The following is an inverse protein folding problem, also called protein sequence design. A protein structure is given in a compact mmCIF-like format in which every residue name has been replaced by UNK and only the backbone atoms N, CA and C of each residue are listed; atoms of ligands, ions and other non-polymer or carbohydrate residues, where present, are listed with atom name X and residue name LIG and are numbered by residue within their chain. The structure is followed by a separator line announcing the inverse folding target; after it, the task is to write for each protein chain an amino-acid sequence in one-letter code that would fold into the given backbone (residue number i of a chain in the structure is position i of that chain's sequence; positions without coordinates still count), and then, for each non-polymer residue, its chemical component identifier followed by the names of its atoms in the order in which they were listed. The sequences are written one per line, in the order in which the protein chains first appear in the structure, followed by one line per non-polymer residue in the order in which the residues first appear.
data_IF_145553840984
#
_entry.id   IF_145553840984
#
_cell.length_a   1.000
_cell.length_b   1.000
_cell.length_c   1.000
_cell.angle_alpha   90.00
_cell.angle_beta   90.00
_cell.angle_gamma   90.00
#
_symmetry.space_group_name_H-M   'P 1'
#
loop_
_entity.id
_entity.type
_entity.pdbx_description
1 polymer ?
#
# COMPACT_ATOMS: atom_id res chain seq x y z
N UNK A 1 24.58 -32.38 -3.85
CA UNK A 1 23.71 -32.08 -3.36
C UNK A 1 22.67 -31.32 -4.15
N UNK A 2 21.17 -31.45 -4.45
CA UNK A 2 20.88 -30.86 -6.09
C UNK A 2 20.30 -29.46 -5.64
N UNK A 3 20.43 -28.31 -6.10
CA UNK A 3 20.16 -27.17 -5.59
C UNK A 3 18.90 -27.04 -5.83
N UNK A 4 18.37 -27.33 -7.15
CA UNK A 4 16.89 -27.50 -7.50
C UNK A 4 15.61 -27.90 -7.12
N UNK A 5 16.33 -29.28 -6.40
CA UNK A 5 15.37 -30.15 -5.48
C UNK A 5 15.36 -29.48 -3.88
N UNK A 6 16.55 -28.26 -3.82
CA UNK A 6 16.22 -27.25 -2.73
C UNK A 6 15.37 -26.19 -2.69
N UNK A 7 15.27 -25.73 -4.05
CA UNK A 7 14.29 -24.80 -4.71
C UNK A 7 13.08 -25.10 -4.22
N UNK A 8 12.32 -26.20 -4.96
CA UNK A 8 11.42 -26.54 -4.88
C UNK A 8 11.11 -27.36 -3.32
N UNK A 9 11.52 -27.84 -2.98
CA UNK A 9 11.64 -28.01 -0.78
C UNK A 9 10.95 -26.76 -0.25
N UNK A 10 11.33 -25.65 -0.65
CA UNK A 10 11.26 -24.19 -0.36
C UNK A 10 9.52 -24.06 -0.39
N UNK A 11 8.88 -25.18 -1.42
CA UNK A 11 7.80 -24.29 -1.50
C UNK A 11 7.40 -22.81 -2.42
N UNK A 12 6.13 -22.71 -2.28
CA UNK A 12 5.89 -21.65 -3.17
C UNK A 12 6.26 -20.45 -2.23
N UNK A 13 6.85 -18.75 -2.93
CA UNK A 13 7.57 -17.89 -2.83
C UNK A 13 6.41 -17.31 -1.61
N UNK A 14 6.29 -17.09 -0.36
CA UNK A 14 5.34 -16.34 0.00
C UNK A 14 5.63 -14.87 -0.77
N UNK A 15 4.01 -14.74 -0.84
CA UNK A 15 3.52 -13.33 -1.69
C UNK A 15 4.20 -11.87 -0.53
N UNK A 16 4.98 -11.02 -1.09
CA UNK A 16 5.67 -10.11 -0.27
C UNK A 16 4.97 -8.85 -0.24
N UNK A 17 4.04 -8.90 -0.60
CA UNK A 17 2.93 -7.66 -0.86
C UNK A 17 1.52 -7.87 -0.57
N UNK A 18 0.41 -6.94 -0.60
CA UNK A 18 -0.58 -7.02 -0.26
C UNK A 18 -1.84 -7.97 -1.10
N UNK A 19 -2.33 -8.81 -1.14
CA UNK A 19 -3.19 -9.29 -1.84
C UNK A 19 -4.40 -8.88 -2.46
N UNK A 20 -4.65 -9.30 -3.77
CA UNK A 20 -5.64 -9.24 -4.21
C UNK A 20 -7.18 -8.34 -2.84
N UNK A 21 -7.37 -9.44 -2.16
CA UNK A 21 -8.55 -9.07 -1.25
C UNK A 21 -8.23 -7.68 -0.49
N UNK A 22 -6.99 -7.38 0.02
CA UNK A 22 -6.81 -6.09 0.38
C UNK A 22 -7.03 -5.50 -0.03
N UNK A 23 -6.77 -5.03 -1.74
CA UNK A 23 -7.04 -3.93 -2.56
C UNK A 23 -8.90 -3.71 -2.38
N UNK A 24 -9.30 -4.94 -2.46
CA UNK A 24 -11.29 -4.82 -2.86
C UNK A 24 -11.50 -4.22 -1.37
N UNK A 25 -10.95 -4.33 -0.12
CA UNK A 25 -11.51 -4.46 1.24
C UNK A 25 -11.17 -2.89 1.96
N UNK A 26 -10.39 -2.08 0.60
CA UNK A 26 -9.96 -1.00 1.31
C UNK A 26 -10.89 -0.29 1.81
N UNK A 27 -11.21 0.43 2.81
CA UNK A 27 -12.06 1.39 3.56
C UNK A 27 -12.32 2.68 2.42
N UNK A 28 -13.06 3.07 1.70
CA UNK A 28 -13.64 4.08 0.99
C UNK A 28 -13.81 5.30 1.75
N UNK A 29 -13.04 6.18 1.72
CA UNK A 29 -13.04 7.53 2.24
C UNK A 29 -14.98 8.08 1.98
N UNK A 30 -15.21 8.67 2.85
CA UNK A 30 -16.71 9.33 2.61
C UNK A 30 -16.71 10.76 1.29
N UNK A 31 -17.30 11.16 1.36
CA UNK A 31 -17.37 12.47 0.06
C UNK A 31 -16.73 13.97 1.20
N UNK A 32 -17.11 13.48 2.38
CA UNK A 32 -16.77 14.98 3.53
C UNK A 32 -15.25 14.81 3.58
N UNK A 33 -14.58 13.36 3.72
CA UNK A 33 -12.93 13.06 3.72
C UNK A 33 -11.94 13.51 2.37
N UNK A 34 -12.79 13.19 1.39
CA UNK A 34 -12.37 13.24 0.04
C UNK A 34 -12.58 15.07 -0.54
N UNK A 35 -13.49 15.85 -0.19
CA UNK A 35 -13.26 17.18 -0.34
C UNK A 35 -12.07 17.91 0.94
N UNK A 36 -11.94 17.20 2.46
CA UNK A 36 -11.18 17.77 3.01
C UNK A 36 -9.46 17.36 2.31
N UNK A 37 -9.47 16.15 1.61
CA UNK A 37 -7.84 15.93 1.68
C UNK A 37 -8.02 16.39 -0.02
N UNK A 38 -8.82 17.16 -0.44
CA UNK A 38 -8.89 18.00 -1.97
C UNK A 38 -8.13 19.25 -1.20
N UNK A 39 -8.85 20.03 -0.32
CA UNK A 39 -8.56 21.02 0.21
C UNK A 39 -6.79 21.01 0.79
N UNK A 40 -6.81 20.04 1.81
CA UNK A 40 -5.34 19.95 2.30
C UNK A 40 -4.27 19.55 1.11
N UNK A 41 -4.58 19.15 0.13
CA UNK A 41 -4.00 18.79 -1.17
C UNK A 41 -3.41 20.46 -1.75
N UNK A 42 -4.69 20.94 -2.21
CA UNK A 42 -4.90 22.45 -2.41
C UNK A 42 -4.23 23.22 -1.67
N UNK A 43 -3.51 23.49 0.11
CA UNK A 43 -3.59 24.11 0.44
C UNK A 43 -1.74 24.04 0.85
N UNK A 44 -1.65 22.55 0.00
CA UNK A 44 0.22 22.39 -0.16
C UNK A 44 0.44 22.22 1.17
N UNK A 45 1.80 21.86 0.76
CA UNK A 45 3.02 21.27 2.37
C UNK A 45 3.31 22.28 2.77
N UNK A 46 2.61 22.37 3.62
CA UNK A 46 3.51 23.83 4.74
C UNK A 46 4.34 23.35 5.43
N UNK A 47 4.83 22.30 5.27
CA UNK A 47 5.68 21.57 6.41
C UNK A 47 7.28 22.40 6.51
N UNK A 48 7.23 22.95 4.91
CA UNK A 48 9.06 23.78 4.49
C UNK A 48 8.63 24.87 4.93
N UNK A 49 7.70 25.76 4.97
CA UNK A 49 7.26 27.33 5.68
C UNK A 49 7.71 27.58 6.63
N UNK A 50 7.39 26.73 7.80
CA UNK A 50 7.74 27.01 8.76
C UNK A 50 8.91 26.60 9.82
N UNK A 51 10.53 26.36 8.57
CA UNK A 51 11.46 26.54 9.37
C UNK A 51 12.29 27.78 9.05
#
# INVERSE_FOLDING_TARGET
MNPIAMARARGPISSSGPSIRDYLNRERPSWEEVKEILRKKKEGSRTLAAW
#
